data_IF_987548540978
#
_entry.id   IF_987548540978
#
_cell.length_a   1.000
_cell.length_b   1.000
_cell.length_c   1.000
_cell.angle_alpha   90.00
_cell.angle_beta   90.00
_cell.angle_gamma   90.00
#
_symmetry.space_group_name_H-M   'P 1'
#
loop_
_entity.id
_entity.type
_entity.pdbx_description
1 polymer ?
#
# COMPACT_ATOMS: atom_id res chain seq x y z
N UNK A 1 9.56 -15.74 -20.85
CA UNK A 1 9.85 -15.51 -19.94
C UNK A 1 11.11 -16.28 -19.48
N UNK A 2 11.96 -16.08 -19.10
CA UNK A 2 13.27 -17.44 -18.54
C UNK A 2 12.91 -16.56 -17.17
N UNK A 3 13.12 -18.26 -16.11
CA UNK A 3 12.80 -17.55 -14.92
C UNK A 3 14.03 -16.25 -13.86
N UNK A 4 15.25 -16.52 -15.17
CA UNK A 4 16.43 -15.73 -15.13
C UNK A 4 16.16 -14.39 -14.81
N UNK A 5 15.22 -14.01 -15.86
CA UNK A 5 15.07 -12.26 -16.36
C UNK A 5 13.55 -12.21 -15.65
N UNK A 6 12.82 -12.95 -15.06
CA UNK A 6 11.53 -12.90 -14.28
C UNK A 6 12.46 -12.63 -12.72
N UNK A 7 13.23 -12.60 -12.46
CA UNK A 7 13.99 -12.56 -10.80
C UNK A 7 14.53 -11.56 -11.27
N UNK A 8 15.18 -11.29 -12.08
CA UNK A 8 16.15 -9.91 -12.35
C UNK A 8 15.10 -8.58 -12.42
N UNK A 9 14.19 -8.61 -13.22
CA UNK A 9 12.98 -7.70 -13.18
C UNK A 9 12.74 -7.55 -11.57
N UNK A 10 12.12 -8.63 -11.19
CA UNK A 10 11.37 -8.78 -9.63
C UNK A 10 12.43 -7.95 -8.86
N UNK A 11 13.73 -7.89 -8.64
CA UNK A 11 14.70 -7.66 -7.65
C UNK A 11 15.22 -6.18 -8.33
N UNK A 12 15.71 -5.76 -9.99
CA UNK A 12 15.30 -4.35 -10.20
C UNK A 12 14.36 -3.60 -9.85
N UNK A 13 13.29 -4.06 -9.82
CA UNK A 13 11.72 -3.17 -8.96
C UNK A 13 11.71 -2.92 -7.93
N UNK A 14 12.18 -4.18 -7.21
CA UNK A 14 12.34 -3.71 -5.90
C UNK A 14 13.16 -2.36 -5.15
N UNK A 15 14.26 -2.85 -5.77
CA UNK A 15 15.49 -1.63 -5.51
C UNK A 15 15.34 -0.85 -6.11
N UNK A 16 14.69 -0.38 -7.34
CA UNK A 16 13.89 1.29 -7.97
C UNK A 16 12.72 1.65 -6.79
N UNK A 17 12.24 0.82 -6.57
CA UNK A 17 10.97 1.43 -5.47
C UNK A 17 11.43 0.98 -4.09
N UNK A 18 12.54 1.19 -3.41
CA UNK A 18 13.11 1.17 -2.17
C UNK A 18 14.21 2.12 -2.55
N UNK A 19 14.63 2.63 -3.48
CA UNK A 19 14.98 4.31 -4.03
C UNK A 19 14.45 5.37 -4.04
N UNK A 20 13.12 5.03 -4.26
CA UNK A 20 11.81 5.90 -4.74
C UNK A 20 11.55 6.29 -3.13
N UNK A 21 11.58 5.52 -2.33
CA UNK A 21 10.79 5.08 -1.22
C UNK A 21 11.99 6.21 -0.26
N UNK A 22 13.20 5.50 -0.33
CA UNK A 22 13.93 6.45 0.70
C UNK A 22 14.11 7.73 -0.20
N UNK A 23 13.88 7.79 -1.09
CA UNK A 23 14.47 9.66 -1.12
C UNK A 23 13.12 10.52 -1.21
N UNK A 24 11.81 9.97 -1.15
CA UNK A 24 10.43 10.31 -1.27
C UNK A 24 10.04 10.23 0.18
N UNK A 25 10.55 9.30 1.41
CA UNK A 25 10.08 9.53 2.86
C UNK A 25 10.79 10.43 3.46
N UNK A 26 11.56 11.57 3.40
CA UNK A 26 11.59 12.54 4.21
C UNK A 26 10.38 13.73 3.82
N UNK A 27 10.09 13.83 2.36
CA UNK A 27 9.09 14.68 2.41
C UNK A 27 7.54 14.29 2.58
N UNK A 28 7.32 13.23 2.65
CA UNK A 28 5.99 12.51 3.19
C UNK A 28 5.88 12.59 4.28
N UNK A 29 7.11 12.69 4.99
CA UNK A 29 7.13 12.62 6.72
C UNK A 29 7.07 14.28 7.18
N UNK A 30 7.33 15.03 6.52
CA UNK A 30 7.73 16.69 6.52
C UNK A 30 5.89 16.73 6.28
N UNK A 31 5.21 16.28 5.23
CA UNK A 31 3.95 16.42 4.76
C UNK A 31 2.63 15.97 5.80
N UNK A 32 2.95 14.80 6.70
CA UNK A 32 2.41 14.07 7.29
C UNK A 32 2.18 15.34 8.67
N UNK A 33 2.88 15.56 9.00
CA UNK A 33 3.61 16.35 10.16
C UNK A 33 3.17 17.96 10.10
N UNK A 34 2.85 18.32 8.79
CA UNK A 34 2.50 19.47 8.52
C UNK A 34 0.56 19.43 8.79
N UNK A 35 0.56 18.35 8.08
CA UNK A 35 -1.41 18.11 8.08
C UNK A 35 -1.55 17.37 9.74
N UNK A 36 -0.82 17.17 10.45
CA UNK A 36 -1.23 16.61 12.07
C UNK A 36 -1.81 18.31 12.92
N UNK A 37 -2.71 17.43 13.27
CA UNK A 37 -3.22 19.01 13.95
C UNK A 37 -2.94 19.51 15.56
N UNK A 38 -1.69 18.43 15.72
CA UNK A 38 -0.98 19.15 16.86
C UNK A 38 0.43 20.18 16.45
N UNK A 39 0.58 20.35 15.36
CA UNK A 39 1.68 21.79 14.79
C UNK A 39 2.87 20.51 14.31
N UNK A 40 3.62 21.26 13.57
CA UNK A 40 4.70 20.73 13.05
C UNK A 40 6.24 20.68 13.78
N UNK A 41 6.22 21.62 14.94
CA UNK A 41 7.27 21.34 15.87
C UNK A 41 6.85 20.31 17.47
N UNK A 42 5.55 19.73 17.73
CA UNK A 42 4.90 19.17 18.42
C UNK A 42 5.02 17.44 18.20
N UNK A 43 4.62 17.38 16.63
CA UNK A 43 5.06 15.90 15.59
C UNK A 43 6.06 15.44 15.84
N UNK A 44 7.25 16.47 16.10
CA UNK A 44 8.93 15.97 16.06
C UNK A 44 9.74 16.36 15.32
N UNK A 45 8.65 17.75 14.39
CA UNK A 45 10.05 18.58 13.70
C UNK A 45 10.45 17.79 12.79
N UNK A 46 12.16 18.19 12.35
CA UNK A 46 13.11 17.71 11.42
C UNK A 46 13.32 15.91 12.03
N UNK A 47 12.94 15.65 13.52
CA UNK A 47 14.05 14.69 14.22
C UNK A 47 13.05 13.28 13.51
N UNK A 48 13.75 12.35 13.38
CA UNK A 48 13.56 10.83 12.99
C UNK A 48 12.50 10.72 11.46
N UNK A 49 12.91 11.81 10.96
CA UNK A 49 12.55 11.45 9.64
C UNK A 49 12.40 10.03 8.62
N UNK A 50 12.98 9.03 9.11
CA UNK A 50 12.77 7.89 8.67
C UNK A 50 12.31 6.77 9.37
N UNK A 51 11.57 7.63 10.38
CA UNK A 51 10.89 6.62 11.33
C UNK A 51 9.72 5.96 10.85
N UNK A 52 9.75 4.82 10.86
CA UNK A 52 8.38 3.73 10.01
C UNK A 52 8.60 3.26 8.90
N UNK A 53 9.77 3.61 8.31
CA UNK A 53 10.59 3.26 6.96
C UNK A 53 10.71 1.84 6.80
N UNK A 54 11.04 1.20 8.11
CA UNK A 54 11.17 -0.38 7.96
C UNK A 54 9.98 -0.92 8.18
N UNK A 55 9.08 -0.57 8.72
CA UNK A 55 7.43 -0.62 8.74
C UNK A 55 7.05 -1.29 7.51
N UNK A 56 7.17 0.26 6.34
CA UNK A 56 6.92 0.39 5.09
C UNK A 56 7.47 -0.59 4.17
N UNK A 57 8.99 -1.02 4.74
CA UNK A 57 9.74 -1.73 3.59
C UNK A 57 9.15 -3.07 3.81
N UNK A 58 8.89 -3.97 5.10
CA UNK A 58 8.42 -5.36 5.53
C UNK A 58 6.63 -5.61 5.24
N UNK A 59 6.21 -4.12 4.58
CA UNK A 59 4.69 -5.09 4.67
C UNK A 59 4.23 -4.76 3.02
N UNK A 60 5.31 -3.66 2.46
CA UNK A 60 5.50 -3.57 0.63
C UNK A 60 5.50 -5.13 0.38
N UNK A 61 6.36 -5.86 0.19
CA UNK A 61 7.07 -7.36 -0.07
C UNK A 61 5.22 -8.12 0.19
N UNK A 62 4.95 -8.09 1.07
CA UNK A 62 3.42 -9.09 1.31
C UNK A 62 2.62 -8.62 0.37
N UNK A 63 2.45 -7.05 0.27
CA UNK A 63 0.93 -6.36 -0.18
C UNK A 63 1.33 -6.69 -2.03
N UNK A 64 2.51 -6.26 -2.27
CA UNK A 64 2.90 -6.94 -3.57
C UNK A 64 2.27 -8.51 -3.53
N UNK A 65 3.35 -9.21 -3.67
CA UNK A 65 2.69 -10.41 -3.22
C UNK A 65 1.47 -10.92 -3.53
N UNK A 66 0.35 -10.54 -2.53
CA UNK A 66 -0.97 -10.73 -2.20
C UNK A 66 -1.76 -10.31 -3.53
N UNK A 67 -1.45 -9.04 -4.24
CA UNK A 67 -2.20 -8.61 -5.17
C UNK A 67 -1.80 -8.96 -6.59
N UNK A 68 -0.67 -9.41 -6.43
CA UNK A 68 -0.19 -10.37 -7.87
C UNK A 68 -0.67 -11.83 -7.82
N UNK A 69 -0.76 -12.06 -6.71
CA UNK A 69 -1.58 -14.00 -6.58
C UNK A 69 -2.87 -13.67 -6.74
N UNK A 70 -4.05 -12.75 -6.20
CA UNK A 70 -5.39 -12.44 -6.45
C UNK A 70 -5.37 -11.86 -7.98
N UNK A 71 -4.39 -11.28 -8.74
CA UNK A 71 -5.11 -10.92 -9.63
C UNK A 71 -4.37 -11.80 -10.79
N UNK A 72 -3.63 -12.65 -11.04
CA UNK A 72 -3.20 -13.79 -11.57
C UNK A 72 -4.41 -15.03 -11.49
N UNK A 73 -4.56 -15.01 -9.98
CA UNK A 73 -6.03 -16.10 -10.21
C UNK A 73 -7.17 -15.53 -10.58
N UNK A 74 -7.29 -14.46 -10.23
CA UNK A 74 -8.70 -13.78 -11.25
C UNK A 74 -8.66 -13.80 -12.62
N UNK A 75 -7.66 -13.49 -13.19
CA UNK A 75 -7.15 -13.36 -14.53
C UNK A 75 -6.93 -15.01 -14.94
N UNK A 76 -6.60 -15.67 -14.27
CA UNK A 76 -6.70 -17.17 -14.55
C UNK A 76 -8.08 -17.80 -14.83
N UNK A 77 -9.58 -17.41 -13.61
CA UNK A 77 -10.20 -17.89 -13.47
C UNK A 77 -11.40 -17.31 -15.37
N UNK A 78 -10.97 -15.81 -15.48
CA UNK A 78 -11.43 -15.17 -16.78
C UNK A 78 -10.80 -15.57 -18.11
N UNK A 79 -9.82 -16.27 -18.12
CA UNK A 79 -8.88 -16.56 -19.18
C UNK A 79 -10.12 -17.66 -20.22
N UNK A 80 -11.06 -17.96 -20.19
CA UNK A 80 -12.09 -18.25 -21.11
C UNK A 80 -12.67 -17.24 -21.62
N UNK A 81 -12.92 -16.08 -21.23
CA UNK A 81 -13.32 -15.05 -21.64
C UNK A 81 -12.44 -14.21 -22.21
N UNK A 82 -10.98 -14.72 -22.78
CA UNK A 82 -10.55 -13.36 -23.02
C UNK A 82 -10.36 -13.48 -23.98
N UNK A 83 -11.06 -14.14 -25.07
CA UNK A 83 -11.12 -14.14 -27.05
C UNK A 83 -12.05 -13.05 -27.27
N UNK A 84 -12.92 -12.17 -26.29
CA UNK A 84 -14.24 -11.17 -26.67
C UNK A 84 -12.90 -10.08 -26.50
N UNK A 85 -13.79 -8.67 -26.98
CA UNK A 85 -14.05 -7.57 -26.80
C UNK A 85 -14.04 -7.22 -25.31
N UNK A 86 -14.28 -8.28 -24.15
CA UNK A 86 -14.54 -8.04 -22.59
C UNK A 86 -12.96 -7.71 -22.05
N UNK A 87 -11.42 -7.99 -22.98
CA UNK A 87 -10.26 -8.25 -22.14
C UNK A 87 -10.15 -6.60 -21.14
N UNK A 88 -10.58 -5.73 -21.22
CA UNK A 88 -10.08 -4.50 -20.61
C UNK A 88 -11.04 -4.67 -19.08
N UNK A 89 -12.26 -5.19 -19.14
CA UNK A 89 -13.05 -5.20 -17.85
C UNK A 89 -12.55 -6.22 -17.31
N UNK A 90 -12.10 -7.90 -17.63
CA UNK A 90 -11.48 -8.49 -16.79
C UNK A 90 -10.35 -8.59 -16.08
N UNK A 91 -9.31 -7.17 -16.74
CA UNK A 91 -8.31 -6.78 -16.11
C UNK A 91 -8.25 -5.86 -15.31
N UNK A 92 -9.88 -5.07 -15.42
CA UNK A 92 -10.15 -4.17 -13.88
C UNK A 92 -10.90 -5.26 -12.92
N UNK A 93 -11.95 -6.04 -13.45
CA UNK A 93 -12.37 -6.65 -12.17
C UNK A 93 -11.23 -7.69 -11.24
N UNK A 94 -10.33 -8.14 -12.10
CA UNK A 94 -8.90 -8.81 -11.61
C UNK A 94 -8.27 -7.61 -10.90
N UNK A 95 -7.88 -6.33 -10.92
CA UNK A 95 -7.38 -5.53 -10.25
C UNK A 95 -7.77 -4.89 -8.97
N UNK A 96 -9.48 -4.80 -8.70
CA UNK A 96 -10.51 -3.77 -8.21
C UNK A 96 -10.36 -5.58 -7.08
N UNK A 97 -10.63 -6.51 -7.18
CA UNK A 97 -10.39 -7.79 -6.42
C UNK A 97 -8.87 -7.72 -5.53
N UNK A 98 -8.04 -7.77 -6.66
CA UNK A 98 -6.20 -7.42 -5.79
C UNK A 98 -6.43 -6.48 -5.21
N UNK A 99 -6.78 -5.20 -5.28
CA UNK A 99 -6.52 -4.31 -4.39
C UNK A 99 -7.63 -4.59 -2.90
N UNK A 100 -8.80 -4.93 -2.74
CA UNK A 100 -8.82 -5.60 -1.52
C UNK A 100 -8.72 -6.14 -0.74
N UNK A 101 -7.92 -7.53 -1.82
CA UNK A 101 -7.01 -8.71 -0.69
C UNK A 101 -5.67 -8.16 -0.54
N UNK A 102 -5.12 -6.60 -1.11
CA UNK A 102 -3.98 -6.36 -0.61
C UNK A 102 -4.39 -5.29 0.52
N UNK A 103 -5.58 -4.31 0.07
CA UNK A 103 -5.72 -3.58 1.54
C UNK A 103 -5.80 -4.38 2.73
N UNK A 104 -5.91 -5.94 2.98
CA UNK A 104 -5.91 -6.61 4.22
C UNK A 104 -4.65 -6.47 5.22
N UNK A 105 -3.41 -5.93 4.23
CA UNK A 105 -2.16 -6.15 4.81
C UNK A 105 -1.52 -4.90 4.75
N UNK A 106 -2.29 -4.17 3.63
CA UNK A 106 -1.64 -2.57 3.50
C UNK A 106 -2.10 -1.68 5.11
N UNK A 107 -3.16 -1.92 4.94
CA UNK A 107 -4.14 -1.25 6.13
C UNK A 107 -3.32 -1.38 7.60
N UNK A 108 -2.98 -2.56 7.77
CA UNK A 108 -2.50 -2.86 9.54
C UNK A 108 -1.01 -2.24 9.32
N UNK A 109 -0.64 -1.95 7.86
CA UNK A 109 0.74 -1.90 7.96
C UNK A 109 1.30 -0.24 8.02
N UNK A 110 0.44 0.46 7.05
CA UNK A 110 0.20 2.10 7.03
C UNK A 110 0.01 2.21 8.47
N UNK A 111 -1.41 1.97 9.11
CA UNK A 111 -1.47 2.41 10.91
C UNK A 111 0.25 2.43 11.69
N UNK A 112 0.67 1.11 11.65
CA UNK A 112 1.86 1.45 11.76
C UNK A 112 2.69 2.47 11.65
N UNK A 113 2.72 2.75 10.38
CA UNK A 113 3.69 3.58 9.63
C UNK A 113 3.41 4.58 10.26
N UNK A 114 2.21 5.33 10.37
CA UNK A 114 1.80 6.26 10.74
C UNK A 114 2.10 7.04 12.26
N UNK A 115 1.50 6.23 12.61
CA UNK A 115 2.03 6.10 14.29
C UNK A 115 3.50 6.09 14.44
N UNK A 116 4.03 5.11 13.75
CA UNK A 116 5.52 5.53 13.91
C UNK A 116 6.13 6.78 13.32
N UNK A 117 5.62 7.31 12.16
CA UNK A 117 5.69 8.61 11.90
C UNK A 117 5.25 9.87 12.68
N UNK A 118 3.85 9.91 13.40
CA UNK A 118 3.66 10.67 14.53
C UNK A 118 4.16 10.67 16.19
N UNK A 119 4.97 9.35 16.43
CA UNK A 119 5.69 9.37 17.54
C UNK A 119 6.91 9.13 17.14
N UNK A 120 7.90 9.87 16.71
CA UNK A 120 9.36 9.38 15.97
C UNK A 120 10.59 9.43 17.39
N UNK A 121 10.02 9.40 18.28
CA UNK A 121 10.93 8.79 20.17
C UNK A 121 10.77 7.05 20.07
N UNK A 122 9.57 6.49 19.20
CA UNK A 122 9.43 5.28 19.69
C UNK A 122 9.65 4.19 18.78
N UNK A 123 10.59 3.03 18.90
CA UNK A 123 10.70 2.31 17.39
C UNK A 123 9.50 1.54 17.33
N UNK A 124 9.54 1.24 15.79
CA UNK A 124 8.68 1.07 14.72
C UNK A 124 7.92 -0.76 15.82
N UNK A 125 8.36 -1.52 16.48
CA UNK A 125 8.30 -2.62 17.36
C UNK A 125 7.40 -2.56 18.46
N UNK A 126 7.88 -1.41 19.10
CA UNK A 126 7.16 -0.86 20.03
C UNK A 126 6.03 -0.21 19.97
N UNK A 127 5.34 0.82 18.92
CA UNK A 127 4.19 1.20 18.57
C UNK A 127 3.54 0.22 18.43
N UNK A 128 4.08 -0.90 17.34
CA UNK A 128 3.33 -2.14 17.44
C UNK A 128 2.09 -2.73 18.46
N UNK A 129 3.66 -2.59 19.72
CA UNK A 129 2.81 -3.70 20.73
C UNK A 129 2.17 -2.61 21.46
N UNK A 130 1.90 -1.46 21.44
CA UNK A 130 1.51 -0.38 22.49
C UNK A 130 0.11 -0.25 21.93
N UNK A 131 0.43 -0.53 19.97
CA UNK A 131 -1.15 -0.61 19.70
C UNK A 131 -1.65 -1.43 19.93
N UNK A 132 -1.54 -2.65 19.76
CA UNK A 132 -1.74 -4.09 19.75
C UNK A 132 -2.40 -4.09 21.54
N UNK A 133 -1.52 -3.20 22.60
CA UNK A 133 -1.98 -3.24 23.62
C UNK A 133 -3.11 -2.42 24.39
N UNK A 134 -3.22 -1.07 23.43
CA UNK A 134 -4.15 -0.24 23.77
C UNK A 134 -5.60 -0.55 22.63
N UNK A 135 -5.05 -0.97 21.67
CA UNK A 135 -6.51 -0.48 20.61
C UNK A 135 -6.99 -2.28 20.53
N UNK A 136 -6.12 -3.04 20.52
CA UNK A 136 -5.86 -4.66 20.34
C UNK A 136 -5.85 -4.27 18.20
N UNK A 137 -6.71 -5.61 17.93
CA UNK A 137 -6.93 -5.68 16.72
C UNK A 137 -7.68 -5.14 16.05
N UNK A 138 -8.73 -4.45 16.46
CA UNK A 138 -9.21 -3.33 15.94
C UNK A 138 -9.27 -1.84 15.56
N UNK A 139 -7.60 -1.67 16.34
CA UNK A 139 -7.04 -0.63 16.26
C UNK A 139 -6.18 -0.53 15.18
N UNK A 140 -5.61 -1.95 15.05
CA UNK A 140 -5.05 -1.94 13.10
C UNK A 140 -5.47 -2.31 12.36
N UNK A 141 -6.69 -2.16 12.31
CA UNK A 141 -7.51 -2.03 10.96
C UNK A 141 -8.85 -0.53 11.25
N UNK A 142 -8.54 -0.20 12.05
CA UNK A 142 -9.15 1.36 12.01
C UNK A 142 -8.93 2.24 10.66
N UNK A 143 -10.21 2.43 9.47
CA UNK A 143 -10.16 3.10 8.41
C UNK A 143 -9.77 1.88 7.13
N UNK A 144 -9.85 0.50 7.41
CA UNK A 144 -10.12 -0.18 6.22
C UNK A 144 -11.43 0.19 5.42
N UNK A 145 -12.50 0.42 5.88
CA UNK A 145 -13.61 0.54 4.84
C UNK A 145 -13.04 1.78 4.52
N UNK A 146 -13.02 3.35 4.51
CA UNK A 146 -12.25 4.26 4.15
C UNK A 146 -11.26 4.03 2.88
N UNK A 147 -10.20 2.83 3.23
CA UNK A 147 -9.41 2.79 2.72
C UNK A 147 -9.79 1.97 1.26
N UNK A 148 -10.48 1.10 1.57
CA UNK A 148 -10.89 0.12 0.19
C UNK A 148 -11.85 0.96 -0.13
N UNK A 149 -12.57 2.15 0.12
CA UNK A 149 -14.00 2.91 -0.63
C UNK A 149 -12.70 3.63 -1.70
N UNK A 150 -11.57 4.34 -0.78
CA UNK A 150 -10.59 4.82 -1.57
C UNK A 150 -10.01 4.23 -2.65
N UNK A 151 -9.64 3.20 -2.87
CA UNK A 151 -9.42 2.34 -4.05
C UNK A 151 -10.15 1.87 -5.30
N UNK A 152 -10.77 1.08 -4.40
CA UNK A 152 -12.31 1.00 -5.64
C UNK A 152 -12.84 2.23 -5.91
N UNK A 153 -12.96 3.69 -5.94
CA UNK A 153 -13.21 4.59 -6.55
C UNK A 153 -12.26 5.18 -7.28
N UNK A 154 -11.05 5.14 -7.16
CA UNK A 154 -10.05 5.19 -7.91
C UNK A 154 -9.71 4.11 -9.18
N UNK A 155 -10.08 2.96 -8.95
CA UNK A 155 -10.39 1.86 -9.29
C UNK A 155 -11.33 2.02 -10.61
N UNK A 156 -12.60 2.66 -10.40
CA UNK A 156 -13.96 2.89 -10.93
C UNK A 156 -13.71 3.86 -11.72
N UNK A 157 -13.30 5.22 -11.52
CA UNK A 157 -12.61 6.11 -11.68
C UNK A 157 -11.63 5.94 -13.50
N UNK A 158 -10.62 5.11 -12.72
CA UNK A 158 -9.93 4.77 -13.90
C UNK A 158 -10.55 4.35 -15.46
N UNK A 159 -11.61 2.88 -14.78
CA UNK A 159 -12.34 2.50 -15.78
C UNK A 159 -13.24 3.65 -16.69
N UNK A 160 -14.05 4.52 -16.01
CA UNK A 160 -14.82 5.39 -16.82
C UNK A 160 -13.98 6.34 -17.92
N UNK A 161 -12.90 6.60 -17.26
CA UNK A 161 -12.09 7.31 -18.03
C UNK A 161 -11.19 6.56 -19.15
N UNK A 162 -10.82 5.41 -19.04
CA UNK A 162 -10.51 4.28 -20.74
C UNK A 162 -11.92 4.13 -21.15
N UNK A 163 -13.50 4.17 -21.03
CA UNK A 163 -14.22 3.73 -21.64
C UNK A 163 -14.67 5.27 -22.32
N UNK A 164 -14.97 6.83 -21.96
CA UNK A 164 -14.43 7.77 -22.38
C UNK A 164 -13.51 7.75 -23.52
N UNK A 165 -12.77 7.50 -23.57
CA UNK A 165 -11.26 8.02 -24.43
C UNK A 165 -11.46 6.58 -25.52
N UNK A 166 -12.19 5.68 -25.72
CA UNK A 166 -12.11 4.54 -26.97
C UNK A 166 -13.78 4.54 -27.60
#
# INVERSE_FOLDING_TARGET
MDRREFTASLVAGGCAGMCVDLTLFPLDTIKTRLQSQQGFYKAGGFRGIYAGLPSAAIGSFPNAAVFFVTYESTKSLFSGYSATNLAPITHMLAASLGEIVACLIRVPTEVVKQRTQASPSLNTYRVLLNTLQEEGFRGLYRGYGSTVLREDFVSSLSSSAIDFLF
#
